data_IF_356025698565
#
_entry.id   IF_356025698565
#
_cell.length_a   1.000
_cell.length_b   1.000
_cell.length_c   1.000
_cell.angle_alpha   90.00
_cell.angle_beta   90.00
_cell.angle_gamma   90.00
#
_symmetry.space_group_name_H-M   'P 1'
#
loop_
_entity.id
_entity.type
_entity.pdbx_description
1 polymer ?
#
# COMPACT_ATOMS: atom_id res chain seq x y z
N UNK A 1 -10.65 5.12 15.31
CA UNK A 1 -10.12 3.72 14.06
C UNK A 1 -8.71 3.48 14.12
N UNK A 2 -7.98 4.61 14.90
CA UNK A 2 -6.80 4.62 14.43
C UNK A 2 -6.02 5.15 15.82
N UNK A 3 -5.67 6.31 16.13
CA UNK A 3 -5.48 6.98 17.67
C UNK A 3 -6.50 6.45 19.13
N UNK A 4 -7.70 6.37 18.85
CA UNK A 4 -8.58 6.13 20.04
C UNK A 4 -8.85 4.31 20.17
N UNK A 5 -9.03 3.62 19.11
CA UNK A 5 -9.31 2.50 18.70
C UNK A 5 -7.86 1.77 17.63
N UNK A 6 -7.04 1.29 18.48
CA UNK A 6 -6.15 1.02 17.44
C UNK A 6 -6.65 -0.71 16.47
N UNK A 7 -6.61 -0.48 15.58
CA UNK A 7 -6.31 -1.53 13.91
C UNK A 7 -5.46 -1.57 13.15
N UNK A 8 -5.17 -3.04 12.84
CA UNK A 8 -4.08 -3.13 11.99
C UNK A 8 -4.16 -2.19 11.21
N UNK A 9 -3.31 -1.52 10.73
CA UNK A 9 -2.93 -0.57 9.67
C UNK A 9 -1.84 -0.86 8.70
N UNK A 10 -2.04 -0.63 7.39
CA UNK A 10 -0.65 -0.49 6.54
C UNK A 10 -0.71 0.62 5.72
N UNK A 11 0.43 1.28 5.62
CA UNK A 11 0.50 3.05 5.10
C UNK A 11 1.07 2.40 3.23
N UNK A 12 0.60 2.69 2.50
CA UNK A 12 0.65 2.46 0.99
C UNK A 12 0.84 3.84 0.44
N UNK A 13 2.47 3.84 -0.27
CA UNK A 13 3.32 5.21 -1.09
C UNK A 13 4.20 4.78 -1.32
N UNK A 14 5.26 5.49 -1.70
CA UNK A 14 6.53 5.44 -2.01
C UNK A 14 7.50 4.87 -1.21
N UNK A 15 8.51 4.25 -1.36
CA UNK A 15 8.87 3.67 -0.14
C UNK A 15 10.51 4.17 -0.26
N UNK A 16 10.58 5.24 0.65
CA UNK A 16 11.98 6.11 0.54
C UNK A 16 12.49 6.16 -0.29
N UNK A 17 12.04 6.61 -1.82
CA UNK A 17 12.31 6.81 -3.21
C UNK A 17 12.13 8.11 -3.52
N UNK A 18 13.00 8.36 -4.13
CA UNK A 18 12.10 9.49 -4.89
C UNK A 18 11.79 9.58 -6.18
N UNK A 19 11.11 10.80 -6.51
CA UNK A 19 10.07 10.53 -7.64
C UNK A 19 11.02 10.67 -8.63
N UNK A 20 10.38 9.86 -9.50
CA UNK A 20 10.73 10.01 -11.14
C UNK A 20 9.89 10.56 -12.04
N UNK A 21 10.20 11.08 -13.49
CA UNK A 21 9.29 11.87 -14.54
C UNK A 21 9.61 10.40 -15.27
N UNK A 22 8.15 10.49 -15.78
CA UNK A 22 8.19 8.78 -17.39
C UNK A 22 6.68 8.51 -17.00
N UNK A 23 6.20 7.96 -17.90
CA UNK A 23 5.14 7.65 -18.05
C UNK A 23 4.19 7.16 -16.85
N UNK A 24 2.78 7.78 -16.42
CA UNK A 24 2.18 7.47 -14.90
C UNK A 24 1.85 5.91 -14.74
N UNK A 25 1.40 5.23 -16.36
CA UNK A 25 1.28 4.22 -15.48
C UNK A 25 2.52 3.09 -15.14
N UNK A 26 3.33 3.28 -15.38
CA UNK A 26 4.43 2.29 -15.61
C UNK A 26 5.26 2.74 -13.96
N UNK A 27 4.91 4.36 -13.78
CA UNK A 27 5.89 4.63 -12.29
C UNK A 27 4.87 3.98 -11.29
N UNK A 28 3.30 3.95 -11.67
CA UNK A 28 2.63 3.08 -10.66
C UNK A 28 2.84 1.66 -10.35
N UNK A 29 3.19 1.05 -11.33
CA UNK A 29 3.61 -0.09 -11.68
C UNK A 29 5.42 -0.25 -10.66
N UNK A 30 5.65 0.52 -10.83
CA UNK A 30 7.52 0.60 -10.36
C UNK A 30 6.90 0.95 -8.96
N UNK A 31 6.34 1.92 -8.25
CA UNK A 31 6.37 2.00 -7.34
C UNK A 31 5.11 0.94 -6.42
N UNK A 32 4.69 -0.12 -6.74
CA UNK A 32 3.85 -0.64 -6.51
C UNK A 32 2.35 -0.24 -5.85
N UNK A 33 2.41 0.64 -6.69
CA UNK A 33 0.58 1.41 -6.38
C UNK A 33 -0.37 1.15 -7.06
N UNK A 34 0.03 -0.27 -8.11
CA UNK A 34 -1.31 -0.20 -9.01
C UNK A 34 -2.75 -0.53 -7.64
N UNK A 35 -4.06 -1.57 -8.60
CA UNK A 35 -4.89 -1.45 -7.85
C UNK A 35 -4.63 -2.72 -7.22
N UNK A 36 -4.00 -3.79 -8.12
CA UNK A 36 -3.75 -5.06 -7.79
C UNK A 36 -2.81 -5.19 -6.22
N UNK A 37 -1.85 -4.21 -6.38
CA UNK A 37 -0.73 -3.92 -5.06
C UNK A 37 -1.55 -3.79 -4.30
N UNK A 38 -2.08 -2.79 -4.19
CA UNK A 38 -3.59 -2.21 -3.10
C UNK A 38 -4.38 -3.55 -2.73
N UNK A 39 -4.61 -4.37 -3.39
CA UNK A 39 -5.96 -5.52 -2.82
C UNK A 39 -5.14 -6.20 -1.96
N UNK A 40 -3.98 -7.18 -3.17
CA UNK A 40 -2.82 -7.57 -1.97
C UNK A 40 -2.46 -7.20 -1.18
N UNK A 41 -2.21 -5.91 -0.87
CA UNK A 41 -1.61 -4.93 0.98
C UNK A 41 -2.99 -5.18 1.85
N UNK A 42 -4.27 -4.90 1.36
CA UNK A 42 -5.36 -5.71 2.11
C UNK A 42 -5.66 -6.52 2.53
N UNK A 43 -5.51 -7.44 1.39
CA UNK A 43 -5.76 -9.26 1.83
C UNK A 43 -4.68 -9.68 2.70
N UNK A 44 -3.34 -8.92 3.20
CA UNK A 44 -2.45 -9.50 3.78
C UNK A 44 -2.97 -9.58 5.35
N UNK A 45 -3.55 -7.84 5.19
CA UNK A 45 -3.71 -6.95 6.56
C UNK A 45 -4.88 -7.85 7.59
N UNK A 46 -6.01 -8.29 6.35
CA UNK A 46 -6.87 -8.94 6.89
C UNK A 46 -6.88 -10.81 6.80
N UNK A 47 -5.76 -11.24 6.62
CA UNK A 47 -5.47 -12.58 7.14
C UNK A 47 -4.10 -12.24 8.44
N UNK A 48 -3.90 -11.15 8.62
CA UNK A 48 -3.02 -11.12 10.08
C UNK A 48 -4.17 -11.03 11.44
N UNK A 49 -5.37 -9.91 11.00
CA UNK A 49 -6.29 -9.88 11.88
C UNK A 49 -6.77 -11.29 12.27
N UNK A 50 -6.72 -12.48 11.65
CA UNK A 50 -7.62 -13.37 11.74
C UNK A 50 -6.84 -14.56 12.40
N UNK A 51 -5.49 -14.38 12.63
CA UNK A 51 -4.47 -14.98 13.30
C UNK A 51 -4.22 -14.71 14.52
#
# INVERSE_FOLDING_TARGET
LAEERPTPMKRIGIADEFGQSGNPDELLKIYHLTAEDIAEAARKILIKIRR
#
